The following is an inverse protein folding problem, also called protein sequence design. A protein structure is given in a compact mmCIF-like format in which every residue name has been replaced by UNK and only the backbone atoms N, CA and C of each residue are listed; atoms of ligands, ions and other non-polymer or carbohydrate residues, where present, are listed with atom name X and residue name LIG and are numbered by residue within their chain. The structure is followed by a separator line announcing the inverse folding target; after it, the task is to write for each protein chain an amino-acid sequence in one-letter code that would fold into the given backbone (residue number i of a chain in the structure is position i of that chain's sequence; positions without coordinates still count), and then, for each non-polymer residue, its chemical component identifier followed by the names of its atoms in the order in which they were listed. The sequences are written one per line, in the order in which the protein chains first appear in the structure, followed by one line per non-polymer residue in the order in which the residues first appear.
data_IF_235585029411
#
_entry.id   IF_235585029411
#
_cell.length_a   1.000
_cell.length_b   1.000
_cell.length_c   1.000
_cell.angle_alpha   90.00
_cell.angle_beta   90.00
_cell.angle_gamma   90.00
#
_symmetry.space_group_name_H-M   'P 1'
#
loop_
_entity.id
_entity.type
_entity.pdbx_description
1 polymer ?
#
# COMPACT_ATOMS: atom_id res chain seq x y z
N UNK A 1 -37.02 38.24 0.98
CA UNK A 1 -37.19 37.01 0.91
C UNK A 1 -36.97 35.95 -0.50
N UNK A 2 -35.94 36.07 -0.95
CA UNK A 2 -35.26 35.21 -2.61
C UNK A 2 -35.27 33.77 -2.09
N UNK A 3 -36.40 33.18 -2.74
CA UNK A 3 -36.49 31.95 -2.94
C UNK A 3 -35.43 31.28 -3.65
N UNK A 4 -34.64 30.67 -3.49
CA UNK A 4 -33.36 29.73 -4.46
C UNK A 4 -34.59 28.22 -4.35
N UNK A 5 -34.65 28.50 -6.10
CA UNK A 5 -35.17 27.51 -6.49
C UNK A 5 -34.27 26.08 -7.02
N UNK A 6 -34.05 24.88 -5.71
CA UNK A 6 -33.43 24.25 -6.10
C UNK A 6 -34.24 23.33 -7.55
N UNK A 7 -33.23 23.01 -8.64
CA UNK A 7 -33.52 22.04 -9.97
C UNK A 7 -33.12 20.75 -9.19
N UNK A 8 -34.27 20.02 -8.69
CA UNK A 8 -34.06 18.49 -8.70
C UNK A 8 -33.86 18.09 -9.92
N UNK A 9 -32.89 18.17 -10.83
CA UNK A 9 -32.44 17.29 -11.87
C UNK A 9 -32.18 15.42 -11.93
N UNK A 10 -32.75 14.50 -11.89
CA UNK A 10 -32.47 13.44 -12.02
C UNK A 10 -31.37 13.33 -12.21
N UNK A 11 -30.42 12.62 -11.12
CA UNK A 11 -29.11 12.80 -10.77
C UNK A 11 -28.69 11.06 -11.49
N UNK A 12 -28.37 11.23 -12.79
CA UNK A 12 -27.65 10.29 -13.61
C UNK A 12 -26.17 10.09 -12.33
N UNK A 13 -25.77 9.07 -11.80
CA UNK A 13 -25.13 9.10 -10.81
C UNK A 13 -23.62 8.97 -11.77
N UNK A 14 -23.16 10.18 -11.33
CA UNK A 14 -21.36 10.03 -12.38
C UNK A 14 -20.50 8.86 -11.96
N UNK A 15 -20.43 7.37 -12.15
CA UNK A 15 -19.26 6.45 -11.69
C UNK A 15 -18.03 7.09 -12.11
N UNK A 16 -17.60 7.11 -10.99
CA UNK A 16 -16.28 7.62 -10.47
C UNK A 16 -14.71 6.88 -11.87
N UNK A 17 -14.34 7.56 -12.29
CA UNK A 17 -13.39 6.72 -12.84
C UNK A 17 -12.57 5.51 -12.09
N UNK A 18 -12.45 5.20 -11.17
CA UNK A 18 -12.00 4.11 -10.02
C UNK A 18 -12.53 3.14 -10.38
N UNK A 19 -14.19 3.86 -10.23
CA UNK A 19 -15.48 2.56 -9.90
C UNK A 19 -15.27 2.32 -11.85
N UNK A 20 -15.20 2.63 -13.07
CA UNK A 20 -15.27 2.33 -14.22
C UNK A 20 -14.01 1.87 -14.28
N UNK A 21 -12.80 1.67 -13.90
CA UNK A 21 -11.51 0.87 -14.22
C UNK A 21 -11.90 -0.44 -13.00
N UNK A 22 -12.73 -0.87 -11.72
CA UNK A 22 -12.36 -1.45 -11.24
C UNK A 22 -11.38 -1.45 -10.20
N UNK A 23 -11.26 -0.45 -9.86
CA UNK A 23 -10.12 0.03 -8.61
C UNK A 23 -10.74 0.51 -7.54
N UNK A 24 -10.28 0.24 -6.57
CA UNK A 24 -10.15 -0.05 -5.11
C UNK A 24 -9.62 2.04 -4.79
N UNK A 25 -8.40 1.93 -5.53
CA UNK A 25 -7.63 2.69 -5.55
C UNK A 25 -8.60 4.13 -5.79
N UNK A 26 -8.12 5.30 -5.67
CA UNK A 26 -8.84 6.72 -5.81
C UNK A 26 -7.58 7.24 -7.17
N UNK A 27 -8.32 6.95 -8.61
CA UNK A 27 -7.93 6.83 -9.79
C UNK A 27 -8.19 8.22 -9.95
N UNK A 28 -8.65 9.62 -9.45
CA UNK A 28 -8.68 10.76 -9.59
C UNK A 28 -8.33 11.66 -8.46
N UNK A 29 -7.78 10.92 -7.25
CA UNK A 29 -6.74 11.88 -6.67
C UNK A 29 -5.36 11.41 -6.90
N UNK A 30 -5.43 10.41 -7.88
CA UNK A 30 -3.41 10.32 -8.22
C UNK A 30 -3.46 10.83 -9.46
N UNK A 31 -4.94 11.25 -10.30
CA UNK A 31 -4.16 11.88 -11.57
C UNK A 31 -4.03 13.52 -11.26
N UNK A 32 -4.81 13.79 -10.15
CA UNK A 32 -4.76 15.41 -9.64
C UNK A 32 -3.13 15.32 -8.56
N UNK A 33 -2.29 14.40 -8.25
CA UNK A 33 -1.13 14.13 -7.98
C UNK A 33 -0.16 14.17 -8.54
N UNK A 34 -0.32 13.75 -9.47
CA UNK A 34 0.39 13.64 -10.86
C UNK A 34 0.62 14.80 -11.56
N UNK A 35 -0.40 15.26 -11.74
CA UNK A 35 -0.21 17.14 -12.33
C UNK A 35 0.55 17.97 -11.61
N UNK A 36 -0.04 17.75 -10.01
CA UNK A 36 0.41 18.71 -9.08
C UNK A 36 2.45 18.41 -8.83
N UNK A 37 2.85 17.50 -9.53
CA UNK A 37 4.56 16.96 -9.08
C UNK A 37 4.93 17.61 -10.48
N UNK A 38 4.17 18.36 -11.03
CA UNK A 38 5.06 18.61 -12.65
C UNK A 38 6.02 17.85 -13.44
N UNK A 39 5.59 16.28 -13.65
CA UNK A 39 6.40 15.15 -13.71
C UNK A 39 6.17 15.25 -15.50
N UNK A 40 5.64 15.56 -16.14
CA UNK A 40 5.34 16.04 -17.71
C UNK A 40 4.64 17.45 -18.07
N UNK A 41 4.21 17.97 -19.26
CA UNK A 41 3.51 18.78 -19.69
C UNK A 41 2.06 18.53 -19.42
N UNK A 42 1.87 17.08 -19.94
CA UNK A 42 0.56 16.72 -20.01
C UNK A 42 -0.02 15.22 -19.87
N UNK A 43 -0.29 15.26 -18.69
CA UNK A 43 -0.67 13.46 -18.47
C UNK A 43 -1.91 12.95 -19.03
N UNK A 44 -2.00 11.87 -19.37
CA UNK A 44 -2.95 10.99 -19.86
C UNK A 44 -3.98 10.52 -19.18
N UNK A 45 -5.18 10.16 -19.34
CA UNK A 45 -5.92 9.59 -18.34
C UNK A 45 -5.83 8.41 -17.91
N UNK A 46 -5.44 7.48 -19.17
CA UNK A 46 -4.31 5.99 -19.08
C UNK A 46 -3.20 6.02 -17.74
N UNK A 47 -2.65 7.28 -17.64
CA UNK A 47 -1.33 7.11 -16.69
C UNK A 47 -1.92 6.70 -15.19
N UNK A 48 -2.95 7.56 -14.90
CA UNK A 48 -3.36 7.20 -13.36
C UNK A 48 -3.77 6.44 -13.14
N UNK A 49 -4.84 5.40 -14.19
CA UNK A 49 -5.68 4.30 -14.03
C UNK A 49 -4.04 3.22 -13.90
N UNK A 50 -3.27 3.04 -14.58
CA UNK A 50 -2.26 2.35 -14.63
C UNK A 50 -1.16 2.66 -13.49
N UNK A 51 -1.40 3.79 -13.01
CA UNK A 51 -0.48 4.30 -11.57
C UNK A 51 -1.40 3.42 -10.40
N UNK A 52 -2.65 3.74 -11.05
CA UNK A 52 -3.31 3.17 -9.22
C UNK A 52 -3.20 1.73 -9.16
N UNK A 53 -3.42 0.67 -10.24
CA UNK A 53 -3.47 -0.37 -10.30
C UNK A 53 -2.09 -0.72 -9.83
N UNK A 54 -1.54 -0.26 -10.16
CA UNK A 54 0.08 -0.85 -9.62
C UNK A 54 0.06 -0.83 -7.81
N UNK A 55 -0.18 0.46 -7.69
CA UNK A 55 0.21 0.69 -6.15
C UNK A 55 -1.22 -0.46 -5.39
N UNK A 56 -2.44 -0.15 -5.95
CA UNK A 56 -3.35 -1.33 -5.52
C UNK A 56 -2.84 -2.38 -5.28
N UNK A 57 -2.15 -3.11 -6.36
CA UNK A 57 -1.44 -4.13 -6.40
C UNK A 57 -0.67 -4.55 -5.42
N UNK A 58 0.62 -3.74 -5.38
CA UNK A 58 1.68 -3.71 -4.38
C UNK A 58 1.35 -3.79 -3.10
N UNK A 59 -0.25 -2.83 -2.67
CA UNK A 59 -0.72 -3.04 -1.11
C UNK A 59 -1.28 -3.88 -0.97
N UNK A 60 -2.17 -5.04 -1.83
CA UNK A 60 -2.43 -6.00 -1.67
C UNK A 60 -1.74 -6.90 -1.04
N UNK A 61 -0.74 -7.11 -2.39
CA UNK A 61 0.73 -7.99 -1.83
C UNK A 61 1.10 -7.95 -0.36
N UNK A 62 1.33 -6.54 -0.05
CA UNK A 62 1.97 -6.39 1.18
C UNK A 62 0.93 -6.99 2.47
N UNK A 63 -0.01 -6.45 2.33
CA UNK A 63 -1.11 -6.80 3.04
C UNK A 63 -1.26 -8.24 3.19
N UNK A 64 -1.20 -9.25 2.10
CA UNK A 64 -1.49 -10.59 2.05
C UNK A 64 -0.78 -11.41 3.22
N UNK A 65 0.36 -10.91 2.62
CA UNK A 65 2.01 -11.41 3.11
C UNK A 65 2.02 -10.76 5.04
N UNK A 66 1.50 -10.10 4.98
CA UNK A 66 1.21 -9.32 6.88
C UNK A 66 0.24 -10.10 7.51
N UNK A 67 -1.13 -10.04 6.87
CA UNK A 67 -2.04 -10.69 6.96
C UNK A 67 -2.02 -11.89 7.52
N UNK A 68 -0.97 -12.96 6.46
CA UNK A 68 -0.25 -14.35 6.92
C UNK A 68 0.30 -13.84 7.93
N UNK A 69 1.55 -13.39 8.32
CA UNK A 69 2.29 -13.25 9.10
C UNK A 69 1.59 -13.25 10.64
N UNK A 70 0.57 -12.08 10.29
CA UNK A 70 -0.33 -11.74 11.47
C UNK A 70 -1.18 -13.25 12.23
N UNK A 71 -1.64 -13.80 11.12
CA UNK A 71 -2.43 -15.50 11.73
C UNK A 71 -1.35 -16.11 11.97
N UNK A 72 0.03 -16.56 11.90
CA UNK A 72 0.80 -17.23 12.26
C UNK A 72 0.81 -16.85 13.70
N UNK A 73 1.32 -15.86 14.24
CA UNK A 73 1.45 -14.73 15.50
C UNK A 73 0.17 -15.04 16.50
N UNK A 74 -1.19 -15.45 15.87
CA UNK A 74 -2.48 -16.12 16.28
C UNK A 74 -3.14 -14.63 16.90
N UNK A 75 -2.75 -13.20 15.93
CA UNK A 75 -3.30 -11.64 16.00
C UNK A 75 -4.22 -11.47 15.05
N UNK A 76 -5.36 -11.10 14.97
CA UNK A 76 -6.38 -10.64 14.35
C UNK A 76 -6.08 -9.54 13.39
N UNK A 77 -5.55 -8.55 14.27
CA UNK A 77 -4.46 -7.04 14.00
C UNK A 77 -3.01 -7.35 13.55
N UNK A 78 -2.97 -6.43 11.90
CA UNK A 78 -2.11 -6.35 11.41
C UNK A 78 -0.87 -5.43 11.72
N UNK A 79 0.08 -6.04 13.02
CA UNK A 79 1.04 -4.53 13.49
C UNK A 79 1.99 -4.25 12.71
N UNK A 80 3.02 -3.16 12.91
CA UNK A 80 4.02 -3.04 12.46
C UNK A 80 5.12 -3.79 11.90
N UNK A 81 5.27 -4.55 13.11
CA UNK A 81 5.81 -5.98 13.23
C UNK A 81 5.52 -7.55 11.91
N UNK A 82 4.52 -7.36 11.93
CA UNK A 82 4.01 -8.43 10.88
C UNK A 82 4.14 -8.14 9.21
N UNK A 83 4.43 -6.53 9.02
CA UNK A 83 4.73 -5.58 7.52
C UNK A 83 6.23 -6.13 7.66
N UNK A 84 7.11 -5.51 8.95
CA UNK A 84 8.31 -6.00 8.65
C UNK A 84 8.97 -7.27 8.67
N UNK A 85 8.47 -8.67 8.89
CA UNK A 85 8.20 -9.84 9.07
C UNK A 85 8.22 -10.18 7.04
N UNK A 86 7.04 -9.75 6.45
CA UNK A 86 6.65 -9.99 5.26
C UNK A 86 7.43 -9.28 4.50
N UNK A 87 7.91 -8.29 4.85
CA UNK A 87 9.35 -7.54 3.52
C UNK A 87 10.24 -8.21 3.81
N UNK A 88 10.85 -8.86 4.87
CA UNK A 88 12.29 -9.58 4.90
C UNK A 88 12.32 -11.00 4.18
N UNK A 89 10.93 -11.46 4.77
CA UNK A 89 11.37 -12.62 4.19
C UNK A 89 10.55 -13.25 2.77
N UNK A 90 10.48 -12.08 1.56
CA UNK A 90 9.77 -11.81 0.35
C UNK A 90 10.84 -11.20 -0.15
N UNK A 91 11.46 -11.91 -1.26
CA UNK A 91 12.98 -10.98 -1.88
C UNK A 91 12.53 -10.12 -2.39
N UNK A 92 11.53 -10.02 -3.48
CA UNK A 92 11.28 -8.87 -4.00
C UNK A 92 10.96 -7.49 -3.14
N UNK A 93 9.90 -7.80 -2.42
CA UNK A 93 9.60 -6.52 -1.33
C UNK A 93 11.09 -6.02 -0.45
N UNK A 94 11.40 -7.13 -0.25
CA UNK A 94 13.17 -6.42 0.12
C UNK A 94 13.95 -5.87 -0.25
N UNK A 95 14.06 -6.55 -1.97
CA UNK A 95 14.33 -5.31 -2.96
C UNK A 95 14.06 -4.10 -3.22
N UNK A 96 12.83 -4.18 -3.53
CA UNK A 96 11.98 -2.91 -3.32
C UNK A 96 12.47 -1.82 -2.17
N UNK A 97 12.36 -1.95 -0.99
CA UNK A 97 12.81 -1.31 0.03
C UNK A 97 13.87 -1.10 0.81
N UNK A 98 14.88 -2.07 0.53
CA UNK A 98 16.04 -1.57 0.14
C UNK A 98 16.93 -0.93 -0.54
N UNK A 99 16.76 -0.39 -1.89
CA UNK A 99 17.43 0.85 -2.31
C UNK A 99 16.77 1.82 -1.66
N UNK A 100 15.58 2.23 -0.99
CA UNK A 100 15.60 3.68 -0.37
C UNK A 100 15.99 3.69 1.01
N UNK A 101 16.84 2.57 1.93
CA UNK A 101 17.08 2.88 3.25
C UNK A 101 18.70 3.02 3.20
N UNK A 102 19.48 2.74 1.96
CA UNK A 102 20.97 3.36 1.81
C UNK A 102 21.28 4.38 1.37
N UNK A 103 20.17 5.47 0.52
CA UNK A 103 20.03 6.68 -0.19
C UNK A 103 20.44 7.39 1.67
N UNK A 104 19.72 7.49 2.45
CA UNK A 104 19.71 8.11 3.88
C UNK A 104 20.69 8.01 4.74
N UNK A 105 21.61 7.26 4.32
CA UNK A 105 22.86 7.08 5.62
C UNK A 105 22.68 7.21 6.62
N UNK A 106 21.16 6.35 7.07
CA UNK A 106 21.27 5.66 9.04
C UNK A 106 21.38 4.40 8.38
N UNK A 107 22.57 4.27 8.27
CA UNK A 107 23.09 2.92 8.95
C UNK A 107 22.61 2.65 10.59
N UNK A 108 21.97 1.95 10.48
CA UNK A 108 21.74 1.03 11.81
C UNK A 108 21.27 -0.55 11.35
N UNK A 109 21.80 -1.56 11.44
CA UNK A 109 21.88 -2.79 10.73
C UNK A 109 21.78 -3.07 12.42
N UNK A 110 20.92 -2.49 13.06
CA UNK A 110 20.60 -3.75 13.96
C UNK A 110 19.02 -3.90 14.38
N UNK A 111 18.52 -4.65 13.70
CA UNK A 111 17.75 -6.17 14.05
C UNK A 111 18.49 -7.53 13.48
N UNK A 112 19.72 -7.85 14.10
CA UNK A 112 20.40 -9.25 13.46
C UNK A 112 19.40 -10.23 13.38
N UNK A 113 18.99 -11.07 12.56
CA UNK A 113 18.17 -12.07 12.03
C UNK A 113 18.54 -13.27 12.86
N UNK A 114 19.41 -13.28 14.46
CA UNK A 114 20.56 -14.18 15.23
C UNK A 114 18.79 -14.28 16.36
N UNK A 115 18.18 -13.32 16.22
CA UNK A 115 17.15 -13.48 17.68
C UNK A 115 15.84 -14.17 17.14
N UNK A 116 15.42 -14.90 16.40
CA UNK A 116 14.39 -15.39 15.84
C UNK A 116 14.52 -16.99 15.91
N UNK A 117 16.03 -17.66 15.75
CA UNK A 117 16.13 -19.12 16.02
C UNK A 117 16.11 -19.75 16.93
N UNK A 118 16.16 -18.64 18.17
CA UNK A 118 16.86 -19.24 19.80
C UNK A 118 15.15 -19.36 20.19
N UNK A 119 14.30 -18.95 20.10
CA UNK A 119 13.20 -19.63 20.77
C UNK A 119 12.27 -20.50 19.94
N UNK A 120 12.65 -21.19 18.78
CA UNK A 120 12.37 -22.91 18.53
C UNK A 120 13.10 -23.66 19.11
N UNK A 121 14.10 -23.81 19.87
CA UNK A 121 14.99 -24.86 20.38
C UNK A 121 14.55 -24.75 22.06
N UNK A 122 14.00 -23.81 22.54
CA UNK A 122 13.45 -23.73 23.86
C UNK A 122 12.32 -24.70 24.30
N UNK A 123 11.17 -25.31 23.49
CA UNK A 123 9.65 -26.00 23.54
C UNK A 123 10.29 -27.30 23.81
N UNK A 124 11.34 -27.79 23.67
CA UNK A 124 11.32 -29.67 23.66
C UNK A 124 12.22 -29.62 25.14
N UNK A 125 12.48 -29.29 26.07
CA UNK A 125 12.82 -29.93 27.42
C UNK A 125 11.89 -29.61 28.43
N UNK A 126 10.30 -29.67 27.93
CA UNK A 126 10.01 -30.13 29.98
C UNK A 126 8.29 -30.96 29.45
#
# INVERSE_FOLDING_TARGET
MSSNKTKVGAESSQKSKAMRAGLQFPVGRIHSKIRKGNYADRVGSGAAVYLAAVIEYLSAEVFELAGNAARDNKKSRISPRHILLAIRNDEELSALSFERFYLRGRCRAQYTASSVEENATASSAH
#
